data_IF_230933861301
#
_entry.id   IF_230933861301
#
_cell.length_a   1.000
_cell.length_b   1.000
_cell.length_c   1.000
_cell.angle_alpha   90.00
_cell.angle_beta   90.00
_cell.angle_gamma   90.00
#
_symmetry.space_group_name_H-M   'P 1'
#
loop_
_entity.id
_entity.type
_entity.pdbx_description
1 polymer ?
#
# COMPACT_ATOMS: atom_id res chain seq x y z
N UNK A 1 -17.21 27.64 -3.83
CA UNK A 1 -16.96 26.52 -4.12
C UNK A 1 -15.42 26.27 -4.10
N UNK A 2 -15.33 25.62 -2.95
CA UNK A 2 -13.52 25.08 -2.86
C UNK A 2 -13.38 24.20 -3.35
N UNK A 3 -12.40 24.02 -4.10
CA UNK A 3 -12.20 22.27 -5.49
C UNK A 3 -11.48 21.90 -3.71
N UNK A 4 -12.57 20.86 -3.59
CA UNK A 4 -11.64 19.78 -2.73
C UNK A 4 -11.07 18.44 -3.46
N UNK A 5 -11.16 18.49 -5.27
CA UNK A 5 -10.40 17.69 -5.49
C UNK A 5 -8.50 17.94 -5.07
N UNK A 6 -8.41 18.99 -5.15
CA UNK A 6 -6.76 19.39 -5.26
C UNK A 6 -5.75 19.13 -4.01
N UNK A 7 -6.49 18.73 -2.95
CA UNK A 7 -5.71 18.86 -1.95
C UNK A 7 -4.95 17.00 -1.84
N UNK A 8 -5.79 16.02 -1.82
CA UNK A 8 -5.89 14.59 -2.00
C UNK A 8 -4.95 14.17 -3.20
N UNK A 9 -4.62 15.47 -4.36
CA UNK A 9 -4.04 14.76 -5.64
C UNK A 9 -2.53 15.37 -5.35
N UNK A 10 -2.26 16.40 -4.64
CA UNK A 10 -1.48 16.96 -3.92
C UNK A 10 -0.70 16.27 -3.06
N UNK A 11 -1.22 15.57 -1.54
CA UNK A 11 -0.74 14.71 -0.89
C UNK A 11 -0.56 13.74 -1.76
N UNK A 12 -0.89 12.59 -2.19
CA UNK A 12 -0.32 11.64 -3.29
C UNK A 12 0.67 12.31 -4.06
N UNK A 13 0.82 13.66 -4.70
CA UNK A 13 2.21 14.15 -5.59
C UNK A 13 2.70 14.12 -4.61
N UNK A 14 2.98 14.61 -3.06
CA UNK A 14 3.77 14.91 -2.53
C UNK A 14 4.54 13.57 -1.48
N UNK A 15 3.71 12.62 -1.24
CA UNK A 15 4.52 11.14 -1.20
C UNK A 15 5.27 10.43 -2.02
N UNK A 16 4.43 10.67 -3.39
CA UNK A 16 5.49 10.50 -4.34
C UNK A 16 6.72 11.25 -4.30
N UNK A 17 6.67 12.35 -4.43
CA UNK A 17 8.20 13.56 -4.51
C UNK A 17 9.26 12.52 -3.12
N UNK A 18 8.42 12.13 -2.10
CA UNK A 18 9.36 12.32 -0.92
C UNK A 18 9.66 10.74 -1.09
N UNK A 19 9.07 9.91 -1.62
CA UNK A 19 9.80 8.49 -2.02
C UNK A 19 10.91 8.35 -2.66
N UNK A 20 10.62 9.36 -3.82
CA UNK A 20 11.55 9.69 -5.08
C UNK A 20 12.96 10.61 -4.06
N UNK A 21 12.63 11.17 -2.87
CA UNK A 21 14.17 12.01 -2.13
C UNK A 21 15.32 10.74 -1.55
N UNK A 22 14.27 10.19 -0.67
CA UNK A 22 15.20 9.14 0.03
C UNK A 22 15.68 8.12 -0.77
N UNK A 23 16.89 7.52 -0.87
CA UNK A 23 18.03 6.80 -1.04
C UNK A 23 18.00 5.85 -0.16
N UNK A 24 16.85 5.52 0.07
CA UNK A 24 16.29 4.22 1.53
C UNK A 24 17.18 2.85 1.06
N UNK A 25 17.98 2.32 1.62
CA UNK A 25 18.62 1.11 1.62
C UNK A 25 17.45 -0.34 1.44
N UNK A 26 17.35 -0.82 0.15
CA UNK A 26 16.06 -1.71 -0.54
C UNK A 26 16.24 -3.04 0.22
N UNK A 27 16.94 -3.05 1.18
CA UNK A 27 17.16 -4.90 1.58
C UNK A 27 16.13 -4.61 3.11
N UNK A 28 15.03 -4.73 3.07
CA UNK A 28 14.30 -5.73 4.06
C UNK A 28 12.64 -5.10 4.51
N UNK A 29 12.25 -5.59 3.12
CA UNK A 29 10.30 -5.68 3.44
C UNK A 29 9.79 -7.16 3.40
N UNK A 30 9.48 -7.85 4.51
CA UNK A 30 9.13 -9.48 4.45
C UNK A 30 7.68 -9.39 3.89
N UNK A 31 7.03 -8.27 3.53
CA UNK A 31 5.63 -8.19 3.08
C UNK A 31 5.87 -8.66 1.28
N UNK A 32 6.63 -7.51 1.28
CA UNK A 32 6.87 -7.55 -0.41
C UNK A 32 7.79 -8.95 -1.15
N UNK A 33 8.39 -9.51 -0.49
CA UNK A 33 9.24 -10.60 -0.28
C UNK A 33 7.80 -11.49 -0.52
N UNK A 34 6.73 -11.99 0.40
CA UNK A 34 5.72 -12.58 0.40
C UNK A 34 4.86 -12.31 -1.24
N UNK A 35 4.79 -11.40 -1.65
CA UNK A 35 4.37 -12.00 -2.96
C UNK A 35 5.66 -12.35 -4.26
N UNK A 36 6.94 -12.46 -4.05
CA UNK A 36 7.75 -12.41 -5.44
C UNK A 36 8.03 -14.01 -5.23
N UNK A 37 8.06 -14.49 -3.34
CA UNK A 37 7.73 -15.57 -3.23
C UNK A 37 6.75 -16.55 -4.32
N UNK A 38 6.00 -15.96 -4.14
CA UNK A 38 4.06 -16.69 -4.44
C UNK A 38 4.67 -16.39 -6.52
N UNK A 39 5.00 -15.22 -6.45
CA UNK A 39 5.49 -15.36 -8.10
C UNK A 39 6.43 -16.56 -8.10
N UNK A 40 7.78 -17.00 -7.94
CA UNK A 40 8.21 -18.07 -8.16
C UNK A 40 7.52 -19.05 -8.39
N UNK A 41 6.84 -19.69 -7.09
CA UNK A 41 5.70 -20.75 -6.97
C UNK A 41 4.89 -20.64 -8.68
N UNK A 42 4.51 -19.54 -8.64
CA UNK A 42 3.69 -19.69 -10.24
C UNK A 42 4.52 -19.55 -11.46
N UNK A 43 5.92 -19.50 -11.39
CA UNK A 43 6.52 -19.42 -12.63
C UNK A 43 6.71 -20.98 -12.90
N UNK A 44 7.22 -21.67 -11.42
CA UNK A 44 7.42 -23.11 -11.75
C UNK A 44 6.54 -24.16 -11.40
N UNK A 45 4.65 -23.19 -11.15
CA UNK A 45 3.76 -24.45 -11.79
C UNK A 45 3.76 -24.36 -13.15
N UNK A 46 4.08 -22.63 -14.35
CA UNK A 46 3.96 -22.70 -15.37
C UNK A 46 4.96 -23.66 -16.15
N UNK A 47 6.44 -23.93 -15.32
CA UNK A 47 7.20 -24.50 -16.22
C UNK A 47 7.23 -25.95 -15.85
N UNK A 48 6.25 -26.74 -14.83
CA UNK A 48 5.63 -28.26 -14.83
C UNK A 48 4.71 -28.26 -16.01
N UNK A 49 3.67 -27.47 -15.91
CA UNK A 49 2.81 -27.40 -17.45
C UNK A 49 3.48 -27.46 -18.70
N UNK A 50 4.25 -26.90 -19.01
CA UNK A 50 5.13 -26.94 -20.04
C UNK A 50 5.47 -28.27 -19.98
N UNK A 51 6.40 -29.06 -19.15
CA UNK A 51 7.23 -29.89 -19.35
C UNK A 51 6.08 -31.31 -19.29
N UNK A 52 4.77 -30.99 -18.71
CA UNK A 52 3.47 -31.52 -18.66
C UNK A 52 3.31 -32.29 -20.28
N UNK A 53 2.87 -31.26 -21.03
CA UNK A 53 2.34 -31.17 -22.14
C UNK A 53 3.72 -31.52 -23.49
N UNK A 54 4.69 -31.35 -23.22
CA UNK A 54 6.07 -31.68 -23.59
C UNK A 54 5.79 -33.18 -23.89
N UNK A 55 6.11 -33.67 -22.64
CA UNK A 55 6.08 -35.08 -22.08
C UNK A 55 4.72 -35.99 -22.80
N UNK A 56 3.60 -35.43 -22.67
CA UNK A 56 2.57 -36.06 -23.86
C UNK A 56 2.16 -36.15 -25.37
N UNK A 57 3.17 -34.73 -25.53
CA UNK A 57 3.16 -34.78 -27.20
C UNK A 57 4.31 -35.73 -27.27
N UNK A 58 5.19 -36.06 -26.98
CA UNK A 58 6.46 -36.74 -27.26
C UNK A 58 5.35 -38.12 -27.18
N UNK A 59 4.74 -38.35 -26.18
CA UNK A 59 4.09 -40.17 -26.20
C UNK A 59 3.55 -40.10 -26.86
N UNK A 60 2.35 -39.45 -27.31
CA UNK A 60 1.68 -39.38 -28.50
C UNK A 60 2.06 -39.77 -29.73
N UNK A 61 3.04 -38.86 -29.97
CA UNK A 61 3.68 -38.85 -31.52
C UNK A 61 4.56 -39.96 -31.65
N UNK A 62 5.42 -40.88 -30.61
CA UNK A 62 6.01 -41.78 -30.59
C UNK A 62 4.66 -43.20 -30.42
N UNK A 63 3.35 -43.20 -30.00
CA UNK A 63 2.72 -44.24 -30.35
C UNK A 63 2.13 -44.16 -31.97
N UNK A 64 1.74 -43.18 -32.67
CA UNK A 64 1.43 -42.68 -33.61
C UNK A 64 2.19 -43.19 -34.59
N UNK A 65 3.37 -42.72 -34.71
CA UNK A 65 4.99 -43.44 -35.50
C UNK A 65 5.03 -45.03 -35.57
N UNK A 66 4.11 -45.65 -34.69
CA UNK A 66 4.17 -47.01 -34.38
C UNK A 66 2.36 -47.40 -35.48
N UNK A 67 1.65 -46.53 -35.66
CA UNK A 67 0.60 -46.69 -36.38
C UNK A 67 0.70 -46.34 -37.99
N UNK A 68 1.01 -44.65 -38.23
CA UNK A 68 0.82 -44.30 -39.44
C UNK A 68 2.29 -44.42 -40.10
N UNK A 69 2.85 -44.52 -41.80
CA UNK A 69 3.74 -44.22 -42.42
C UNK A 69 4.65 -43.31 -42.00
N UNK A 70 5.78 -43.44 -42.08
CA UNK A 70 6.89 -42.23 -41.97
C UNK A 70 6.82 -40.82 -42.79
N UNK A 71 6.34 -40.69 -43.67
CA UNK A 71 6.48 -39.09 -44.11
C UNK A 71 5.12 -38.89 -43.52
N UNK A 72 4.27 -39.11 -43.08
CA UNK A 72 2.60 -38.69 -42.68
C UNK A 72 3.43 -38.67 -41.12
N UNK A 73 3.81 -39.04 -40.36
CA UNK A 73 4.04 -38.82 -39.08
C UNK A 73 5.02 -37.67 -38.93
N UNK A 74 6.07 -37.56 -39.68
CA UNK A 74 7.24 -36.77 -39.56
C UNK A 74 6.38 -35.25 -40.31
N UNK A 75 5.63 -35.00 -41.05
CA UNK A 75 4.81 -34.15 -41.71
C UNK A 75 3.88 -33.63 -39.86
N UNK A 76 3.05 -34.38 -39.10
CA UNK A 76 2.66 -34.45 -37.83
C UNK A 76 3.73 -33.57 -37.14
N UNK A 77 4.66 -34.28 -36.89
CA UNK A 77 5.71 -33.73 -35.75
C UNK A 77 6.08 -32.37 -36.61
N UNK A 78 6.22 -31.90 -37.01
CA UNK A 78 6.76 -30.41 -37.96
C UNK A 78 6.14 -29.77 -37.68
N UNK A 79 4.25 -29.64 -37.66
CA UNK A 79 2.93 -28.99 -37.41
C UNK A 79 3.23 -28.91 -36.00
N UNK A 80 2.82 -30.28 -35.16
CA UNK A 80 3.20 -30.04 -33.39
C UNK A 80 4.04 -29.38 -32.88
N UNK A 81 5.17 -29.63 -33.90
CA UNK A 81 6.74 -28.33 -33.30
C UNK A 81 6.85 -27.08 -33.58
N UNK A 82 5.80 -26.67 -34.82
CA UNK A 82 5.28 -25.16 -34.75
C UNK A 82 4.72 -24.79 -33.61
N UNK A 83 3.39 -25.52 -33.94
CA UNK A 83 2.49 -24.78 -33.10
C UNK A 83 2.89 -25.19 -31.55
N UNK A 84 3.34 -25.55 -30.90
CA UNK A 84 4.35 -25.77 -29.57
C UNK A 84 5.14 -24.69 -29.28
N UNK A 85 6.06 -24.44 -30.28
CA UNK A 85 7.11 -23.32 -29.97
C UNK A 85 6.55 -21.91 -30.15
N UNK A 86 5.39 -21.39 -30.78
CA UNK A 86 4.34 -20.51 -30.93
C UNK A 86 3.61 -20.60 -29.18
N UNK A 87 3.26 -21.07 -28.93
CA UNK A 87 2.58 -21.30 -27.60
C UNK A 87 3.93 -21.35 -26.54
N UNK A 88 5.01 -21.75 -26.61
CA UNK A 88 6.15 -21.39 -25.40
C UNK A 88 6.82 -19.62 -25.43
N UNK A 89 6.41 -19.39 -26.78
CA UNK A 89 7.01 -18.32 -26.99
C UNK A 89 6.02 -16.80 -26.07
N UNK A 90 4.44 -17.59 -26.58
CA UNK A 90 3.45 -17.03 -26.04
C UNK A 90 3.31 -16.96 -24.67
N UNK A 91 3.43 -18.21 -23.93
CA UNK A 91 4.21 -18.36 -22.67
C UNK A 91 5.17 -17.55 -21.80
N UNK A 92 6.31 -17.71 -22.53
CA UNK A 92 7.46 -16.65 -21.92
C UNK A 92 6.90 -15.57 -21.86
N UNK A 93 6.53 -14.60 -23.35
CA UNK A 93 6.16 -13.10 -23.08
C UNK A 93 5.09 -13.14 -22.00
N UNK A 94 4.06 -13.99 -21.75
CA UNK A 94 3.37 -13.69 -20.48
C UNK A 94 4.02 -13.42 -19.31
N UNK A 95 4.80 -14.75 -18.89
CA UNK A 95 5.50 -14.65 -18.01
C UNK A 95 6.33 -13.34 -17.69
N UNK A 96 7.82 -12.98 -18.81
CA UNK A 96 7.95 -12.09 -18.76
C UNK A 96 6.98 -10.37 -18.62
N UNK A 97 5.71 -10.33 -19.00
CA UNK A 97 5.14 -9.42 -18.47
C UNK A 97 4.75 -9.21 -16.82
N UNK A 98 4.19 -10.56 -16.56
CA UNK A 98 3.75 -10.72 -15.14
C UNK A 98 4.82 -10.22 -14.28
N UNK A 99 6.32 -10.67 -14.78
CA UNK A 99 7.41 -10.51 -13.58
C UNK A 99 7.58 -9.20 -13.44
N UNK A 100 7.75 -8.83 -15.09
CA UNK A 100 7.97 -6.94 -15.19
C UNK A 100 6.88 -6.26 -14.51
N UNK A 101 5.90 -6.60 -13.95
CA UNK A 101 4.82 -5.87 -13.36
C UNK A 101 4.94 -6.08 -11.93
N UNK A 102 4.87 -7.45 -11.55
CA UNK A 102 5.37 -7.23 -10.03
C UNK A 102 7.04 -7.04 -9.77
N UNK A 103 7.59 -6.87 -10.23
CA UNK A 103 9.21 -6.17 -10.28
C UNK A 103 8.98 -4.63 -10.41
N UNK A 104 8.28 -4.01 -11.14
CA UNK A 104 7.40 -2.45 -11.39
C UNK A 104 7.06 -1.76 -9.70
N UNK A 105 6.02 -3.17 -9.31
CA UNK A 105 5.45 -2.51 -8.00
C UNK A 105 6.22 -2.74 -6.85
N UNK A 106 7.40 -3.60 -6.42
CA UNK A 106 8.43 -4.08 -6.01
C UNK A 106 9.40 -2.48 -6.28
N UNK A 107 9.73 -2.26 -6.93
CA UNK A 107 10.62 -0.98 -7.20
C UNK A 107 10.20 0.58 -6.59
N UNK A 108 8.85 0.88 -6.60
CA UNK A 108 8.06 2.04 -6.30
C UNK A 108 7.69 1.79 -4.89
N UNK A 109 7.15 0.58 -4.57
CA UNK A 109 6.57 0.73 -2.98
C UNK A 109 7.23 -0.58 -2.20
N UNK A 110 8.22 -1.31 -2.74
CA UNK A 110 8.12 -2.05 -1.77
C UNK A 110 8.88 -1.86 -0.13
N UNK A 111 9.25 -0.30 -0.17
CA UNK A 111 10.21 0.24 1.06
C UNK A 111 9.13 1.33 1.67
N UNK A 112 7.70 1.16 1.35
CA UNK A 112 6.93 2.24 1.78
C UNK A 112 6.14 1.89 3.09
N UNK A 113 5.93 0.43 2.97
CA UNK A 113 5.10 0.76 4.50
C UNK A 113 6.21 1.27 5.81
N UNK A 114 7.31 0.05 5.76
CA UNK A 114 8.27 0.57 7.10
C UNK A 114 8.74 1.84 6.97
N UNK A 115 9.10 2.34 6.11
CA UNK A 115 9.12 4.10 6.00
C UNK A 115 8.59 4.96 6.22
N UNK A 116 6.88 4.97 5.73
CA UNK A 116 5.71 5.04 6.19
C UNK A 116 5.57 4.82 7.97
N UNK A 117 5.69 3.84 8.90
CA UNK A 117 5.64 3.61 9.88
C UNK A 117 6.91 4.10 10.38
N UNK A 118 8.29 3.94 10.37
CA UNK A 118 9.37 4.78 10.79
C UNK A 118 9.24 6.49 11.05
N UNK A 119 8.49 7.04 9.74
CA UNK A 119 7.82 8.59 10.32
C UNK A 119 6.54 8.64 11.03
N UNK A 120 5.83 7.99 11.00
CA UNK A 120 4.69 7.93 12.00
C UNK A 120 4.83 8.04 13.38
N UNK A 121 6.13 6.40 13.83
CA UNK A 121 6.40 6.82 15.43
C UNK A 121 7.03 8.21 15.69
N UNK A 122 7.78 8.71 14.56
CA UNK A 122 8.54 10.06 14.78
C UNK A 122 7.46 11.01 15.09
N UNK A 123 6.81 11.32 14.80
CA UNK A 123 5.51 11.85 14.18
C UNK A 123 4.57 11.62 16.26
N UNK A 124 4.74 10.64 16.35
CA UNK A 124 3.77 9.92 17.48
C UNK A 124 4.84 10.51 18.97
N UNK A 125 6.09 10.33 18.67
CA UNK A 125 7.73 11.08 19.68
C UNK A 125 7.15 12.93 19.67
N UNK A 126 6.91 13.29 18.67
CA UNK A 126 6.70 14.63 18.74
C UNK A 126 4.96 15.30 19.06
N UNK A 127 4.09 14.29 18.83
CA UNK A 127 2.79 13.97 19.95
C UNK A 127 3.07 14.98 21.16
N UNK A 128 4.05 13.03 21.30
CA UNK A 128 4.35 13.34 23.16
C UNK A 128 5.09 14.31 23.77
N UNK A 129 5.94 14.84 22.99
CA UNK A 129 7.10 15.97 23.87
C UNK A 129 6.01 17.00 23.24
N UNK A 130 5.12 18.10 22.58
CA UNK A 130 4.20 18.81 22.52
C UNK A 130 3.10 18.83 23.50
N UNK A 131 2.76 17.32 23.93
CA UNK A 131 1.84 17.16 25.13
C UNK A 131 2.15 17.32 26.19
N UNK A 132 3.86 17.21 26.41
CA UNK A 132 4.44 17.52 27.68
C UNK A 132 4.79 18.67 28.14
N UNK A 133 4.68 19.41 26.67
CA UNK A 133 4.95 20.81 27.25
C UNK A 133 3.66 21.63 27.47
N UNK A 134 2.50 21.05 27.16
CA UNK A 134 0.69 21.60 27.96
C UNK A 134 1.03 21.21 29.79
N UNK A 135 1.49 20.24 29.80
CA UNK A 135 1.53 20.19 31.13
C UNK A 135 2.92 20.85 32.20
N UNK A 136 3.51 21.31 31.35
CA UNK A 136 4.63 22.58 31.95
C UNK A 136 3.95 23.70 31.85
N UNK A 137 2.89 24.33 31.06
CA UNK A 137 2.79 25.17 30.98
C UNK A 137 1.47 25.49 31.99
N UNK A 138 0.96 24.54 32.55
CA UNK A 138 0.08 24.12 33.47
C UNK A 138 0.51 24.48 34.90
N UNK A 139 1.90 23.96 35.00
CA UNK A 139 2.30 23.94 35.96
C UNK A 139 2.95 25.04 36.25
N UNK A 140 3.08 26.18 35.41
CA UNK A 140 3.95 27.56 35.89
C UNK A 140 2.74 28.74 35.50
N UNK A 141 1.58 28.69 35.25
CA UNK A 141 0.30 28.85 34.45
C UNK A 141 -0.38 29.77 36.02
N UNK A 142 -0.26 29.60 37.45
CA UNK A 142 -0.47 29.96 38.42
C UNK A 142 0.97 29.78 39.53
N UNK A 143 1.63 31.08 39.11
CA UNK A 143 2.82 31.66 40.12
C UNK A 143 2.03 31.77 41.55
N UNK A 144 2.80 30.67 42.59
CA UNK A 144 1.99 31.19 44.00
C UNK A 144 2.35 32.39 44.31
N UNK A 145 1.29 33.21 45.28
CA UNK A 145 1.19 34.29 45.80
C UNK A 145 1.29 35.66 44.67
N UNK A 146 1.14 35.51 43.50
CA UNK A 146 0.57 36.34 42.27
C UNK A 146 -0.47 36.60 42.15
N UNK A 147 -0.73 38.03 42.38
CA UNK A 147 -2.25 38.40 42.04
C UNK A 147 -2.77 39.63 41.06
N UNK A 148 -3.80 40.42 40.93
CA UNK A 148 -4.00 40.81 40.55
C UNK A 148 -4.78 41.03 38.93
N UNK A 149 -4.35 42.16 38.25
CA UNK A 149 -5.02 41.94 36.27
C UNK A 149 -3.84 41.52 35.26
N UNK A 150 -2.90 41.97 36.30
CA UNK A 150 -1.49 41.12 35.45
C UNK A 150 -1.48 39.72 35.81
N UNK A 151 -2.05 38.83 36.68
CA UNK A 151 -1.86 37.47 36.88
C UNK A 151 -3.15 37.01 35.91
N UNK A 152 -4.36 37.76 35.97
CA UNK A 152 -5.06 37.41 35.20
C UNK A 152 -4.75 37.17 33.34
N UNK A 153 -4.19 38.56 33.43
CA UNK A 153 -3.53 38.49 31.59
C UNK A 153 -2.84 37.52 31.67
N UNK A 154 -1.87 36.97 32.28
CA UNK A 154 -0.97 35.72 32.24
C UNK A 154 -1.61 34.51 32.36
N UNK A 155 -2.44 34.63 33.08
CA UNK A 155 -3.32 33.36 33.19
C UNK A 155 -4.01 32.87 32.02
N UNK A 156 -4.65 33.87 31.36
CA UNK A 156 -5.22 33.61 30.10
C UNK A 156 -4.62 33.44 29.24
N UNK A 157 -3.55 33.96 28.84
CA UNK A 157 -2.56 33.73 27.97
C UNK A 157 -1.68 32.99 27.75
N UNK A 158 -1.45 31.71 29.11
CA UNK A 158 -1.16 30.46 29.30
C UNK A 158 -2.13 29.37 28.90
N UNK A 159 -3.91 29.77 29.25
CA UNK A 159 -4.60 29.00 28.94
C UNK A 159 -4.36 28.50 27.45
N UNK A 160 -4.47 29.89 26.93
CA UNK A 160 -3.89 29.92 24.92
C UNK A 160 -2.91 28.93 24.37
N UNK A 161 -1.96 29.41 25.39
CA UNK A 161 -0.50 28.67 24.53
C UNK A 161 -0.93 27.19 24.93
N UNK A 162 -1.51 26.91 26.06
CA UNK A 162 -1.64 25.07 26.66
C UNK A 162 -2.61 24.54 25.26
N UNK A 163 -3.96 25.43 25.42
CA UNK A 163 -4.66 24.82 24.37
C UNK A 163 -4.58 24.34 23.14
N UNK A 164 -3.56 25.85 22.46
CA UNK A 164 -2.51 25.51 21.08
C UNK A 164 -1.49 24.36 20.69
N UNK A 165 -0.77 24.10 22.19
CA UNK A 165 0.03 23.23 22.42
C UNK A 165 -0.74 21.64 22.13
N UNK A 166 -1.98 21.74 22.62
CA UNK A 166 -2.93 20.32 22.87
C UNK A 166 -3.47 19.81 21.67
N UNK A 167 -4.10 21.05 20.57
CA UNK A 167 -4.08 20.80 19.27
C UNK A 167 -2.78 20.61 18.47
N UNK A 168 -2.10 21.51 18.63
CA UNK A 168 -0.93 20.68 17.89
C UNK A 168 -0.11 18.96 18.34
N UNK A 169 -0.18 18.66 19.44
CA UNK A 169 -0.49 17.77 20.03
C UNK A 169 -1.11 16.58 18.86
N UNK A 170 -2.18 16.50 18.91
CA UNK A 170 -3.50 16.19 18.24
C UNK A 170 -3.03 15.74 16.63
N UNK A 171 -2.69 17.26 16.20
CA UNK A 171 -1.96 17.30 14.78
C UNK A 171 -1.25 16.05 14.49
N UNK A 172 -0.27 16.30 15.36
CA UNK A 172 0.40 15.25 14.87
C UNK A 172 0.62 13.79 15.42
N UNK A 173 -0.09 13.39 16.11
CA UNK A 173 -0.71 12.09 16.44
C UNK A 173 -1.76 11.41 15.25
N UNK A 174 -2.37 12.32 14.80
CA UNK A 174 -3.29 12.19 13.76
C UNK A 174 -2.84 12.22 12.88
N UNK A 175 -1.42 12.91 12.37
CA UNK A 175 -0.46 12.63 11.11
C UNK A 175 0.08 11.08 11.44
N UNK A 176 0.56 10.53 12.30
CA UNK A 176 1.19 9.61 13.20
C UNK A 176 -0.25 8.33 12.68
N UNK A 177 -1.17 8.69 12.62
CA UNK A 177 -2.26 7.58 12.34
C UNK A 177 -2.59 7.61 10.65
N UNK A 178 -2.33 8.60 10.55
CA UNK A 178 -2.59 9.03 8.78
C UNK A 178 -1.68 8.15 8.00
N UNK A 179 -0.36 8.26 8.45
CA UNK A 179 0.61 6.74 8.13
C UNK A 179 0.87 5.79 8.37
N UNK A 180 0.62 5.23 9.01
CA UNK A 180 0.41 3.92 9.78
C UNK A 180 -0.77 3.53 8.91
N UNK A 181 -2.18 3.99 9.02
CA UNK A 181 -3.25 3.90 8.04
C UNK A 181 -2.54 3.85 6.20
N UNK A 182 -1.94 4.74 5.88
CA UNK A 182 -1.40 4.38 4.44
C UNK A 182 -0.22 3.37 4.27
N UNK A 183 0.23 2.96 5.06
CA UNK A 183 1.11 1.66 5.32
C UNK A 183 0.41 0.15 5.61
N UNK A 184 -0.85 0.32 6.37
CA UNK A 184 -1.57 -0.62 6.33
C UNK A 184 -1.96 -0.71 4.42
N UNK A 185 -2.51 0.45 4.19
CA UNK A 185 -3.10 -0.19 2.81
C UNK A 185 -2.36 -0.40 1.42
N UNK A 186 -1.33 -0.19 1.77
CA UNK A 186 0.07 -0.43 0.86
C UNK A 186 0.10 -1.87 0.82
N UNK A 187 0.58 -2.74 2.18
CA UNK A 187 0.88 -4.39 2.70
C UNK A 187 -0.80 -5.11 2.12
N UNK A 188 -1.95 -4.12 2.62
CA UNK A 188 -3.07 -5.03 1.62
C UNK A 188 -3.17 -4.98 -0.01
N UNK A 189 -2.49 -4.34 -1.03
CA UNK A 189 -2.24 -3.83 -1.74
C UNK A 189 -1.44 -5.21 -2.16
N UNK A 190 -0.05 -5.69 -1.62
CA UNK A 190 0.69 -6.50 -1.73
C UNK A 190 0.15 -7.66 -1.21
N UNK A 191 -0.81 -7.92 -0.25
CA UNK A 191 -1.67 -9.34 -0.06
C UNK A 191 -2.60 -9.57 -1.24
N UNK A 192 -3.04 -8.82 -1.57
CA UNK A 192 -4.43 -8.81 -2.77
C UNK A 192 -2.93 -9.56 -4.17
N UNK A 193 -2.29 -9.05 -4.38
CA UNK A 193 -1.32 -9.35 -5.16
C UNK A 193 -1.08 -10.66 -4.94
N UNK A 194 -0.40 -10.95 -3.56
CA UNK A 194 -0.10 -12.50 -3.26
C UNK A 194 -1.00 -13.42 -3.31
N UNK A 195 -2.34 -13.17 -3.35
CA UNK A 195 -3.68 -14.01 -3.25
C UNK A 195 -4.22 -14.36 -4.75
N UNK A 196 -3.75 -13.32 -5.95
CA UNK A 196 -3.93 -13.01 -6.98
C UNK A 196 -3.06 -14.55 -7.35
N UNK A 197 -1.86 -14.22 -6.93
CA UNK A 197 -0.89 -14.98 -7.91
C UNK A 197 -1.14 -16.42 -7.09
N UNK A 198 -1.33 -16.78 -6.17
CA UNK A 198 -1.48 -17.90 -5.76
C UNK A 198 -2.75 -18.60 -6.15
N UNK A 199 -4.29 -17.61 -6.62
CA UNK A 199 -5.45 -18.28 -7.07
C UNK A 199 -4.59 -18.77 -8.94
N UNK A 200 -3.69 -17.88 -9.15
CA UNK A 200 -3.48 -18.42 -10.82
C UNK A 200 -3.05 -19.16 -10.55
N UNK A 201 -1.72 -20.04 -9.74
CA UNK A 201 -0.84 -21.12 -9.65
C UNK A 201 -1.91 -22.16 -9.41
N UNK A 202 -3.05 -22.08 -8.70
CA UNK A 202 -3.78 -23.26 -8.22
C UNK A 202 -4.87 -23.23 -9.94
N UNK A 203 -5.24 -22.08 -10.68
CA UNK A 203 -5.66 -22.57 -11.64
C UNK A 203 -5.04 -23.35 -12.36
N UNK A 204 -3.67 -22.86 -13.25
CA UNK A 204 -2.63 -23.48 -13.76
C UNK A 204 -2.02 -25.44 -13.19
N UNK A 205 -2.27 -25.29 -12.11
CA UNK A 205 -2.14 -26.71 -11.77
C UNK A 205 -3.02 -28.03 -11.90
N UNK A 206 -4.64 -27.41 -12.21
CA UNK A 206 -5.49 -28.04 -12.18
C UNK A 206 -6.10 -28.21 -13.86
N UNK A 207 -5.07 -26.99 -14.51
CA UNK A 207 -5.02 -27.59 -15.78
C UNK A 207 -4.71 -28.96 -16.77
N UNK A 208 -6.21 -29.35 -17.43
CA UNK A 208 -6.22 -30.80 -17.79
C UNK A 208 -6.37 -30.36 -19.35
N UNK A 209 -5.26 -31.46 -19.65
CA UNK A 209 -5.07 -31.37 -20.94
C UNK A 209 -6.40 -31.92 -22.26
N UNK A 210 -7.10 -30.60 -22.70
CA UNK A 210 -8.36 -31.31 -23.43
C UNK A 210 -7.68 -30.72 -24.49
N UNK A 211 -6.39 -30.52 -25.61
CA UNK A 211 -5.93 -30.49 -26.83
C UNK A 211 -3.99 -30.62 -26.50
N UNK A 212 -3.28 -31.03 -27.68
CA UNK A 212 -1.80 -31.09 -27.63
C UNK A 212 -1.44 -29.58 -27.25
N UNK A 213 -0.90 -29.52 -26.06
CA UNK A 213 -0.44 -27.81 -25.55
C UNK A 213 -1.31 -27.37 -24.77
N UNK A 214 -2.35 -28.00 -24.34
CA UNK A 214 -3.94 -27.50 -23.52
C UNK A 214 -3.29 -26.58 -21.87
N UNK A 215 -2.15 -27.58 -21.94
CA UNK A 215 -2.02 -27.13 -20.27
C UNK A 215 -1.37 -25.70 -20.37
N UNK A 216 -0.65 -25.50 -21.38
CA UNK A 216 0.38 -24.17 -21.54
C UNK A 216 -0.54 -23.85 -22.19
N UNK A 217 -1.59 -23.48 -23.00
CA UNK A 217 -2.13 -22.39 -23.84
C UNK A 217 -3.29 -22.31 -22.06
N UNK A 218 -4.14 -22.73 -21.53
CA UNK A 218 -5.01 -22.59 -20.35
C UNK A 218 -3.79 -21.58 -19.33
N UNK A 219 -2.74 -21.98 -19.13
CA UNK A 219 -1.31 -20.92 -18.59
C UNK A 219 -1.09 -19.77 -18.94
N UNK A 220 -1.03 -19.50 -20.28
CA UNK A 220 -1.36 -18.19 -21.45
C UNK A 220 -2.05 -17.50 -20.78
N UNK A 221 -3.31 -17.74 -21.29
CA UNK A 221 -4.51 -17.70 -20.36
C UNK A 221 -4.90 -17.16 -19.38
N UNK A 222 -4.59 -17.85 -18.28
CA UNK A 222 -4.03 -17.70 -16.62
C UNK A 222 -3.49 -15.93 -16.18
N UNK A 223 -2.11 -16.59 -16.72
CA UNK A 223 -1.12 -15.34 -16.89
C UNK A 223 -1.19 -14.07 -17.09
N UNK A 224 -2.36 -14.02 -18.58
CA UNK A 224 -2.87 -12.38 -19.16
C UNK A 224 -3.82 -12.25 -18.29
N UNK A 225 -4.80 -13.13 -17.43
CA UNK A 225 -5.73 -12.70 -16.50
C UNK A 225 -4.82 -12.24 -15.26
N UNK A 226 -4.03 -12.75 -15.09
CA UNK A 226 -3.31 -12.32 -13.81
C UNK A 226 -2.78 -11.25 -13.90
N UNK A 227 -1.96 -10.84 -14.95
CA UNK A 227 -1.04 -9.71 -14.94
C UNK A 227 -2.58 -8.56 -15.30
N UNK A 228 -3.42 -8.55 -15.42
CA UNK A 228 -4.42 -7.70 -15.54
C UNK A 228 -5.53 -7.24 -14.14
N UNK A 229 -5.55 -8.38 -13.35
CA UNK A 229 -5.80 -8.11 -12.06
C UNK A 229 -4.53 -7.96 -11.04
N UNK A 230 -3.36 -7.85 -11.76
CA UNK A 230 -2.34 -7.27 -10.52
C UNK A 230 -2.41 -5.96 -10.91
N UNK A 231 -2.19 -5.89 -12.26
CA UNK A 231 -2.18 -3.93 -12.84
C UNK A 231 -3.39 -3.61 -12.03
N UNK A 232 -4.49 -3.88 -11.96
CA UNK A 232 -5.84 -3.20 -11.62
C UNK A 232 -5.55 -3.01 -9.90
N UNK A 233 -5.23 -4.28 -9.47
CA UNK A 233 -4.56 -4.18 -7.90
C UNK A 233 -3.78 -3.08 -7.32
N UNK A 234 -2.82 -2.69 -8.13
CA UNK A 234 -1.47 -2.21 -7.98
C UNK A 234 -2.09 -0.43 -8.27
N UNK A 235 -3.43 -0.34 -8.70
CA UNK A 235 -3.73 0.77 -9.28
C UNK A 235 -4.74 1.13 -7.99
N UNK A 236 -5.12 0.30 -7.40
CA UNK A 236 -5.79 0.38 -5.42
C UNK A 236 -7.42 0.40 -5.73
N UNK A 237 -7.74 -0.08 -7.31
CA UNK A 237 -9.10 -0.48 -7.20
C UNK A 237 -9.61 -1.54 -6.41
N UNK A 238 -9.29 -1.95 -5.65
CA UNK A 238 -10.08 -2.34 -4.64
C UNK A 238 -9.63 -1.29 -3.24
N UNK A 239 -9.32 -0.47 -2.86
CA UNK A 239 -8.67 0.39 -2.13
C UNK A 239 -9.61 1.78 -2.06
N UNK A 240 -9.85 2.01 -3.53
CA UNK A 240 -10.34 3.33 -3.68
C UNK A 240 -11.25 4.29 -2.24
N UNK A 241 -11.95 3.44 -2.16
CA UNK A 241 -13.02 3.77 -1.16
C UNK A 241 -12.10 4.38 0.13
N UNK A 242 -11.54 3.45 0.40
CA UNK A 242 -10.75 3.69 2.10
C UNK A 242 -9.88 4.91 1.37
N UNK A 243 -9.23 4.73 0.32
CA UNK A 243 -8.17 6.48 0.23
C UNK A 243 -8.76 7.41 0.38
N UNK A 244 -10.29 7.29 -0.19
CA UNK A 244 -11.29 8.87 -0.14
C UNK A 244 -11.13 8.97 1.10
N UNK A 245 -11.66 8.29 1.97
CA UNK A 245 -12.28 8.39 3.39
C UNK A 245 -10.94 8.66 4.37
N UNK A 246 -9.80 8.20 3.91
CA UNK A 246 -8.65 8.60 4.85
C UNK A 246 -8.17 10.46 4.62
N UNK A 247 -8.49 10.64 2.97
CA UNK A 247 -7.83 11.78 2.68
C UNK A 247 -8.86 12.92 3.13
N UNK A 248 -10.73 12.70 3.36
CA UNK A 248 -11.41 13.30 4.14
C UNK A 248 -10.91 13.43 5.83
N UNK A 249 -10.44 12.15 6.34
CA UNK A 249 -10.42 12.69 8.01
C UNK A 249 -8.83 13.27 8.24
N UNK A 250 -7.89 13.19 7.09
CA UNK A 250 -6.88 13.90 7.42
C UNK A 250 -6.74 15.25 7.02
N UNK A 251 -8.17 15.78 5.82
CA UNK A 251 -8.47 16.71 5.68
C UNK A 251 -9.42 17.77 6.82
N UNK A 252 -10.34 16.83 7.21
CA UNK A 252 -10.81 17.12 8.78
C UNK A 252 -10.22 17.39 9.74
N UNK A 253 -9.03 16.62 10.01
CA UNK A 253 -8.17 17.53 11.05
C UNK A 253 -7.26 18.01 10.88
N UNK A 254 -7.04 18.47 9.86
CA UNK A 254 -6.20 19.62 9.64
C UNK A 254 -6.62 21.09 9.72
N UNK A 255 -8.04 21.27 9.20
CA UNK A 255 -9.22 22.15 9.22
C UNK A 255 -9.66 21.92 11.03
N UNK A 256 -9.47 21.17 11.51
CA UNK A 256 -10.10 20.56 13.16
C UNK A 256 -9.85 21.79 14.29
N UNK A 257 -8.33 22.89 13.88
CA UNK A 257 -7.82 23.54 15.16
C UNK A 257 -8.46 24.99 15.15
N UNK A 258 -8.94 25.23 16.23
CA UNK A 258 -9.52 26.38 17.02
C UNK A 258 -8.88 27.31 16.99
N UNK A 259 -7.53 27.21 17.87
CA UNK A 259 -6.97 28.20 18.42
C UNK A 259 -5.65 28.30 17.40
N UNK A 260 -4.96 27.43 17.21
CA UNK A 260 -4.05 27.08 16.55
C UNK A 260 -4.35 27.85 14.41
N UNK A 261 -3.81 28.92 14.15
CA UNK A 261 -4.26 29.22 12.80
C UNK A 261 -2.64 28.66 11.90
N UNK A 262 -2.69 28.65 10.65
CA UNK A 262 -1.68 28.34 9.73
C UNK A 262 -0.95 29.32 9.92
N UNK A 263 1.06 29.00 10.01
CA UNK A 263 1.19 29.98 9.82
C UNK A 263 1.82 31.08 10.93
N UNK A 264 0.84 31.01 12.01
CA UNK A 264 0.50 32.03 13.26
C UNK A 264 0.72 31.28 14.74
N UNK A 265 1.52 31.58 15.03
CA UNK A 265 1.16 30.72 16.76
C UNK A 265 0.37 31.99 17.70
N UNK A 266 -0.71 31.64 18.24
CA UNK A 266 -1.44 32.58 18.91
C UNK A 266 -1.06 33.06 20.52
N UNK A 267 -0.91 34.16 20.12
CA UNK A 267 -0.31 35.65 21.56
C UNK A 267 -1.84 36.11 22.20
N UNK A 268 -1.80 36.57 23.10
CA UNK A 268 -2.43 36.88 24.38
C UNK A 268 -3.65 36.35 24.69
N UNK A 269 -4.36 36.78 26.14
CA UNK A 269 -5.36 35.80 26.28
C UNK A 269 -6.88 35.98 25.98
N UNK A 270 -7.28 36.58 24.38
CA UNK A 270 -7.80 36.91 23.25
C UNK A 270 -8.86 35.78 23.13
N UNK A 271 -8.35 34.41 22.97
CA UNK A 271 -9.06 33.26 23.05
C UNK A 271 -9.09 32.55 24.37
N UNK A 272 -8.58 32.52 25.45
CA UNK A 272 -8.32 31.62 26.87
C UNK A 272 -9.64 31.42 26.85
N UNK A 273 -11.01 31.60 26.65
CA UNK A 273 -12.76 31.48 26.28
C UNK A 273 -12.25 29.82 25.40
N UNK A 274 -11.66 30.00 24.37
CA UNK A 274 -12.15 29.09 23.38
C UNK A 274 -11.23 27.79 23.78
N UNK A 275 -12.07 26.71 24.11
CA UNK A 275 -11.48 25.44 24.11
C UNK A 275 -10.67 24.52 22.75
N UNK A 276 -9.56 23.88 22.96
CA UNK A 276 -8.95 23.29 21.49
C UNK A 276 -9.64 22.37 20.98
N UNK A 277 -9.58 22.48 19.69
CA UNK A 277 -10.18 21.35 18.26
C UNK A 277 -9.87 20.15 18.47
N UNK A 278 -10.97 19.95 18.31
CA UNK A 278 -10.77 17.90 18.06
C UNK A 278 -9.93 17.55 16.82
N UNK A 279 -8.60 17.77 16.79
CA UNK A 279 -7.30 17.00 15.84
C UNK A 279 -6.75 16.02 15.46
N UNK A 280 -7.19 15.33 16.35
CA UNK A 280 -6.83 13.46 16.65
C UNK A 280 -7.67 12.75 15.88
N UNK A 281 -8.53 12.64 14.91
CA UNK A 281 -9.72 12.57 14.18
C UNK A 281 -9.42 11.35 13.51
N UNK A 282 -8.21 11.34 12.92
CA UNK A 282 -7.80 10.06 12.05
C UNK A 282 -7.56 9.03 12.88
N UNK A 283 -9.02 8.21 12.44
CA UNK A 283 -9.26 6.50 12.73
C UNK A 283 -8.22 5.91 13.15
N UNK A 284 -7.22 5.82 14.33
CA UNK A 284 -6.38 4.91 14.49
C UNK A 284 -5.96 3.67 15.42
N UNK A 285 -5.65 3.08 14.60
CA UNK A 285 -5.47 1.25 15.50
C UNK A 285 -5.94 1.49 16.86
N UNK A 286 -5.49 2.97 17.69
CA UNK A 286 -5.45 2.62 19.42
C UNK A 286 -7.03 3.31 19.54
N UNK A 287 -8.01 3.46 18.86
CA UNK A 287 -9.57 3.96 18.76
C UNK A 287 -10.37 2.71 19.14
N UNK A 288 -10.23 1.76 20.41
CA UNK A 288 -11.30 1.59 21.94
C UNK A 288 -10.80 1.36 22.72
N UNK A 289 -10.61 2.36 23.64
CA UNK A 289 -10.22 1.91 25.39
C UNK A 289 -10.85 2.94 26.21
N UNK A 290 -11.08 4.16 25.63
CA UNK A 290 -11.84 4.86 26.74
C UNK A 290 -13.41 5.73 26.13
N UNK A 291 -14.31 5.12 26.14
CA UNK A 291 -15.51 5.83 26.43
C UNK A 291 -16.22 4.89 27.04
N UNK A 292 -16.62 4.01 28.14
CA UNK A 292 -17.51 4.34 29.10
C UNK A 292 -17.76 5.29 30.49
#
# INVERSE_FOLDING_TARGET
MIDSGSGAAKLVTTIRDYADRKDLELDATTTFEHVRRKLDALLAAVERAKTRDANQIDGILHALGALIPGPMIDMLRGRARIDIVDLDVSCDQAVAALTAAVARIGAKAAHIPEALEADADQWLLTAQRVAAFSEQIDAIAKPEGWQGTAAAGYHDASTVQRNASVELAGIADGVSDALRLMAGLNRAIFQECAEILVGARHEINRAAPDRLGGRTAQAVTTLRKTLRRINAAAAGGSVEGSSGELADQISSTLHSPAILRPQQWPTGGAMASVAPGDTNRVGGAHGSATAR
#
